data_IF_364148635775
#
_entry.id   IF_364148635775
#
_cell.length_a   1.000
_cell.length_b   1.000
_cell.length_c   1.000
_cell.angle_alpha   90.00
_cell.angle_beta   90.00
_cell.angle_gamma   90.00
#
_symmetry.space_group_name_H-M   'P 1'
#
loop_
_entity.id
_entity.type
_entity.pdbx_description
1 polymer ?
#
# COMPACT_ATOMS: atom_id res chain seq x y z
N UNK A 1 -13.40 12.68 -7.90
CA UNK A 1 -14.50 11.81 -8.32
C UNK A 1 -14.17 10.59 -8.75
N UNK A 2 -14.93 9.57 -8.51
CA UNK A 2 -14.34 8.44 -9.61
C UNK A 2 -16.02 8.16 -10.66
N UNK A 3 -15.02 7.76 -11.74
CA UNK A 3 -15.76 7.47 -12.62
C UNK A 3 -16.81 6.61 -12.68
N UNK A 4 -16.60 5.82 -11.63
CA UNK A 4 -18.09 4.56 -11.37
C UNK A 4 -18.03 4.34 -10.35
N UNK A 5 -19.14 4.45 -9.81
CA UNK A 5 -19.26 3.49 -8.65
C UNK A 5 -18.88 1.77 -8.30
N UNK A 6 -18.34 1.98 -7.03
CA UNK A 6 -17.62 0.12 -6.94
C UNK A 6 -16.68 0.63 -5.72
N UNK A 7 -16.03 -0.58 -5.17
CA UNK A 7 -15.16 -0.93 -4.60
C UNK A 7 -13.87 -0.59 -5.68
N UNK A 8 -12.62 0.13 -4.73
CA UNK A 8 -11.28 0.75 -5.52
C UNK A 8 -10.05 0.90 -4.26
N UNK A 9 -9.20 0.09 -4.51
CA UNK A 9 -8.05 0.48 -3.70
C UNK A 9 -7.27 1.39 -4.28
N UNK A 10 -6.73 2.21 -3.62
CA UNK A 10 -5.57 3.12 -3.63
C UNK A 10 -4.42 2.80 -3.27
N UNK A 11 -3.21 2.73 -3.48
CA UNK A 11 -2.21 1.73 -3.63
C UNK A 11 -0.89 2.71 -3.68
N UNK A 12 0.28 3.12 -2.39
CA UNK A 12 0.81 3.92 -2.70
C UNK A 12 2.31 3.17 -2.05
N UNK A 13 3.33 3.30 -3.56
CA UNK A 13 4.57 2.40 -3.00
C UNK A 13 5.90 3.51 -3.70
N UNK A 14 6.72 3.50 -2.79
CA UNK A 14 7.96 4.17 -3.43
C UNK A 14 8.87 3.44 -3.56
N UNK A 15 9.78 3.82 -4.35
CA UNK A 15 10.95 3.33 -4.61
C UNK A 15 12.05 4.36 -4.79
N UNK A 16 13.45 4.66 -3.92
CA UNK A 16 14.43 5.54 -3.64
C UNK A 16 15.41 5.63 -4.38
N UNK A 17 16.31 6.63 -4.21
CA UNK A 17 17.32 7.12 -5.63
C UNK A 17 18.62 5.75 -5.49
N UNK A 18 18.27 4.69 -4.73
CA UNK A 18 19.12 3.57 -5.07
C UNK A 18 18.60 2.42 -5.70
N UNK A 19 16.98 2.55 -5.81
CA UNK A 19 16.27 1.75 -6.85
C UNK A 19 15.86 0.69 -5.82
N UNK A 20 15.31 0.80 -4.24
CA UNK A 20 15.42 0.06 -3.66
C UNK A 20 13.48 0.67 -3.38
N UNK A 21 12.66 -0.40 -3.67
CA UNK A 21 11.29 -0.03 -3.63
C UNK A 21 10.35 -0.93 -2.64
N UNK A 22 9.62 -0.28 -1.80
CA UNK A 22 8.33 -1.14 -0.83
C UNK A 22 8.07 -2.68 -1.31
N UNK A 23 7.79 -3.22 -0.07
CA UNK A 23 7.33 -4.82 -0.86
C UNK A 23 6.62 -5.02 -0.70
N UNK A 24 5.48 -5.81 -1.47
CA UNK A 24 4.15 -6.23 -1.25
C UNK A 24 3.69 -7.19 -0.33
N UNK A 25 4.76 -7.45 0.69
CA UNK A 25 5.16 -8.32 2.09
C UNK A 25 6.03 -8.34 2.31
N UNK A 26 5.66 -8.43 4.05
CA UNK A 26 7.05 -8.80 4.70
C UNK A 26 7.15 -9.98 5.68
N UNK A 27 8.10 -10.39 6.60
CA UNK A 27 8.37 -11.38 7.49
C UNK A 27 7.48 -10.80 8.77
N UNK A 28 5.90 -11.39 8.82
CA UNK A 28 5.82 -10.55 10.07
C UNK A 28 6.77 -10.93 11.43
N UNK A 29 6.52 -10.07 12.67
CA UNK A 29 7.24 -9.91 13.80
C UNK A 29 6.55 -9.66 15.13
N UNK A 30 6.64 -10.05 15.93
CA UNK A 30 5.73 -9.86 17.12
C UNK A 30 5.78 -8.42 17.90
N UNK A 31 6.85 -7.69 18.15
CA UNK A 31 6.75 -6.02 18.22
C UNK A 31 5.84 -5.69 17.10
N UNK A 32 5.76 -5.91 15.81
CA UNK A 32 5.32 -4.67 14.93
C UNK A 32 5.92 -4.02 14.33
N UNK A 33 7.16 -4.24 14.18
CA UNK A 33 8.16 -3.02 13.76
C UNK A 33 8.50 -3.09 12.52
N UNK A 34 9.20 -2.07 11.72
CA UNK A 34 9.39 -1.56 10.79
C UNK A 34 8.62 -2.08 9.30
N UNK A 35 7.50 -2.17 9.63
CA UNK A 35 6.48 -2.19 8.48
C UNK A 35 6.60 -1.14 7.22
N UNK A 36 7.24 -1.51 6.26
CA UNK A 36 7.32 -1.00 5.32
C UNK A 36 6.98 -1.14 4.11
N UNK A 37 5.50 -2.55 4.17
CA UNK A 37 5.20 -2.35 2.86
C UNK A 37 4.18 -1.51 2.43
N UNK A 38 4.26 -1.77 0.87
CA UNK A 38 3.62 -0.65 0.00
C UNK A 38 2.29 -1.02 0.86
N UNK A 39 1.41 1.04 1.11
CA UNK A 39 0.20 1.42 1.80
C UNK A 39 -0.64 1.30 0.84
N UNK A 40 -2.22 -0.01 1.50
CA UNK A 40 -3.22 0.02 0.72
C UNK A 40 -4.36 0.89 1.17
N UNK A 41 -5.44 1.38 0.54
CA UNK A 41 -6.40 2.19 1.58
C UNK A 41 -7.80 1.37 0.34
N UNK A 42 -8.58 0.86 1.10
CA UNK A 42 -9.68 0.32 0.42
C UNK A 42 -10.86 1.57 0.48
N UNK A 43 -11.61 2.25 -0.57
CA UNK A 43 -12.58 2.87 -0.81
C UNK A 43 -13.89 2.53 -1.50
N UNK A 44 -15.20 2.69 -1.06
CA UNK A 44 -16.14 2.44 -1.50
C UNK A 44 -16.69 3.79 -2.80
N UNK A 45 -17.14 4.01 -3.41
CA UNK A 45 -17.64 5.06 -4.15
C UNK A 45 -18.93 5.14 -4.74
N UNK A 46 -19.87 5.31 -4.31
CA UNK A 46 -21.49 5.36 -4.68
C UNK A 46 -21.52 6.59 -5.64
#
# INVERSE_FOLDING_TARGET
>A
KFAQAGYYEIWARATDSEGITQPFAIDWNPKGYLNNTMHRVGVRAS
#
